data_IF_483961638233
#
_entry.id   IF_483961638233
#
_cell.length_a   1.000
_cell.length_b   1.000
_cell.length_c   1.000
_cell.angle_alpha   90.00
_cell.angle_beta   90.00
_cell.angle_gamma   90.00
#
_symmetry.space_group_name_H-M   'P 1'
#
loop_
_entity.id
_entity.type
_entity.pdbx_description
1 polymer ?
#
# COMPACT_ATOMS: atom_id res chain seq x y z
N UNK A 1 -25.74 -32.01 13.26
CA UNK A 1 -25.76 -30.49 12.45
C UNK A 1 -25.67 -29.87 13.46
N UNK A 2 -24.71 -28.57 13.78
CA UNK A 2 -25.20 -27.52 14.39
C UNK A 2 -24.97 -26.32 13.84
N UNK A 3 -26.09 -25.23 13.42
CA UNK A 3 -26.30 -24.53 12.67
C UNK A 3 -25.73 -22.94 13.82
N UNK A 4 -24.61 -22.66 13.39
CA UNK A 4 -24.06 -21.54 14.07
C UNK A 4 -24.15 -20.19 13.37
N UNK A 5 -25.55 -19.43 12.97
CA UNK A 5 -26.10 -18.10 13.15
C UNK A 5 -25.28 -17.13 13.99
N UNK A 6 -24.22 -16.31 13.79
CA UNK A 6 -23.90 -15.14 14.18
C UNK A 6 -23.32 -14.19 13.21
N UNK A 7 -24.63 -12.81 13.35
CA UNK A 7 -24.43 -11.57 12.89
C UNK A 7 -23.35 -11.15 13.32
N UNK A 8 -22.24 -10.50 12.64
CA UNK A 8 -21.06 -9.58 12.75
C UNK A 8 -21.93 -8.14 12.78
N UNK A 9 -21.43 -7.67 13.85
CA UNK A 9 -22.07 -5.79 13.92
C UNK A 9 -21.10 -4.83 13.36
N UNK A 10 -22.02 -4.08 12.62
CA UNK A 10 -21.92 -2.91 11.91
C UNK A 10 -21.19 -1.97 12.70
N UNK A 11 -19.92 -1.61 12.64
CA UNK A 11 -19.33 -0.52 13.13
C UNK A 11 -18.71 0.04 12.18
N UNK A 12 -18.26 1.30 10.94
CA UNK A 12 -18.56 2.48 11.69
C UNK A 12 -18.93 3.66 10.53
N UNK A 13 -19.69 4.15 10.89
CA UNK A 13 -20.06 5.23 10.00
C UNK A 13 -19.95 6.48 10.65
N UNK A 14 -18.84 7.20 10.18
CA UNK A 14 -18.84 8.06 11.24
C UNK A 14 -18.87 9.78 10.34
N UNK A 15 -19.89 10.41 10.05
CA UNK A 15 -19.63 11.49 9.40
C UNK A 15 -18.93 12.29 9.75
N UNK A 16 -18.38 13.61 9.47
CA UNK A 16 -18.13 14.26 10.39
C UNK A 16 -18.20 15.86 9.33
N UNK A 17 -19.14 16.75 9.78
CA UNK A 17 -19.75 17.91 9.03
C UNK A 17 -18.57 19.21 8.83
N UNK A 18 -18.53 20.01 7.95
CA UNK A 18 -18.20 20.98 7.93
C UNK A 18 -18.17 22.40 9.07
N UNK A 19 -17.06 22.57 9.33
CA UNK A 19 -16.79 24.26 9.77
C UNK A 19 -15.59 23.93 10.83
N UNK A 20 -14.45 25.35 10.52
CA UNK A 20 -15.17 26.45 9.84
C UNK A 20 -13.39 27.34 10.76
N UNK A 21 -13.19 28.18 9.41
CA UNK A 21 -12.38 29.68 9.78
C UNK A 21 -11.34 29.73 11.09
N UNK A 22 -10.10 29.83 10.60
CA UNK A 22 -9.10 30.66 11.55
C UNK A 22 -8.56 31.30 10.70
N UNK A 23 -8.16 32.75 11.12
CA UNK A 23 -7.24 33.70 10.37
C UNK A 23 -5.90 34.30 10.16
N UNK A 24 -5.67 34.71 9.60
CA UNK A 24 -4.72 36.03 9.32
C UNK A 24 -3.00 35.63 9.47
N UNK A 25 -2.16 35.69 8.88
CA UNK A 25 -1.21 37.39 9.15
C UNK A 25 -0.69 37.20 7.83
N UNK A 26 -0.57 38.42 7.54
CA UNK A 26 -0.28 39.55 6.69
C UNK A 26 1.30 39.60 7.61
N UNK A 27 2.14 39.82 6.22
CA UNK A 27 3.45 40.38 6.74
C UNK A 27 3.88 40.82 4.89
N UNK A 28 3.83 42.33 4.72
CA UNK A 28 4.39 42.92 3.87
C UNK A 28 5.90 42.88 4.00
N UNK A 29 6.97 42.50 2.92
CA UNK A 29 8.19 42.93 2.47
C UNK A 29 8.35 43.06 1.27
N UNK A 30 8.24 44.57 0.81
CA UNK A 30 8.70 45.32 -0.22
C UNK A 30 10.37 45.34 -0.09
N UNK A 31 10.81 44.08 -1.74
CA UNK A 31 12.01 45.17 -1.88
C UNK A 31 12.00 44.58 -3.40
N UNK A 32 12.22 45.56 -4.19
CA UNK A 32 12.31 45.68 -5.70
C UNK A 32 13.84 45.71 -6.02
N UNK A 33 13.74 44.56 -6.63
CA UNK A 33 15.36 43.99 -7.46
C UNK A 33 15.55 43.14 -8.56
N UNK A 34 15.24 44.26 -9.67
CA UNK A 34 15.07 44.16 -11.02
C UNK A 34 16.30 43.11 -11.38
N UNK A 35 16.08 41.97 -11.95
CA UNK A 35 17.08 41.15 -12.90
C UNK A 35 15.67 40.79 -14.01
N UNK A 36 15.67 41.13 -15.33
CA UNK A 36 15.26 40.89 -16.40
C UNK A 36 15.93 39.41 -17.08
N UNK A 37 15.39 37.59 -16.66
CA UNK A 37 15.75 36.60 -17.34
C UNK A 37 15.13 35.86 -17.24
N UNK A 38 15.25 35.63 -18.72
CA UNK A 38 14.39 34.87 -19.37
C UNK A 38 12.86 33.89 -18.79
N UNK A 39 11.50 34.38 -19.02
CA UNK A 39 10.45 33.86 -18.44
C UNK A 39 10.32 32.06 -18.75
N UNK A 40 10.86 31.28 -17.80
CA UNK A 40 10.26 29.57 -17.89
C UNK A 40 9.41 29.94 -16.62
N UNK A 41 8.09 29.44 -17.13
CA UNK A 41 6.45 29.65 -16.31
C UNK A 41 7.16 28.51 -14.98
N UNK A 42 7.26 29.06 -13.91
CA UNK A 42 8.12 28.01 -12.67
C UNK A 42 6.83 27.64 -12.44
N UNK A 43 5.46 27.71 -13.06
CA UNK A 43 4.24 27.04 -12.85
C UNK A 43 3.90 25.41 -13.55
N UNK A 44 4.53 25.46 -14.37
CA UNK A 44 4.78 24.02 -15.32
C UNK A 44 5.12 22.87 -14.31
N UNK A 45 5.97 23.04 -12.99
CA UNK A 45 6.61 21.79 -12.92
C UNK A 45 5.35 21.60 -10.95
N UNK A 46 4.09 22.63 -10.99
CA UNK A 46 3.50 22.94 -10.03
C UNK A 46 1.99 22.29 -11.14
N UNK A 47 2.02 22.55 -12.20
CA UNK A 47 0.77 22.08 -13.40
C UNK A 47 1.42 20.71 -13.32
N UNK A 48 2.56 19.99 -13.44
CA UNK A 48 2.77 18.75 -13.80
C UNK A 48 2.16 17.78 -12.57
N UNK A 49 2.27 18.51 -11.23
CA UNK A 49 1.69 17.94 -9.81
C UNK A 49 0.31 17.47 -10.36
N UNK A 50 -0.16 18.10 -10.37
CA UNK A 50 -1.89 18.08 -10.59
C UNK A 50 -2.49 17.58 -12.02
N UNK A 51 -1.88 16.56 -12.52
CA UNK A 51 -2.17 15.73 -13.45
C UNK A 51 -3.45 15.19 -12.89
N UNK A 52 -4.70 14.83 -13.10
CA UNK A 52 -6.07 14.07 -12.41
C UNK A 52 -5.10 13.22 -12.51
N UNK A 53 -5.28 12.12 -11.18
CA UNK A 53 -5.35 10.22 -11.41
C UNK A 53 -6.25 10.48 -12.45
N UNK A 54 -5.76 9.68 -14.07
CA UNK A 54 -6.22 9.37 -15.13
C UNK A 54 -6.74 7.87 -14.24
N UNK A 55 -8.13 7.64 -15.14
CA UNK A 55 -9.07 6.57 -14.70
C UNK A 55 -8.52 5.15 -14.66
N UNK A 56 -7.16 5.23 -15.50
CA UNK A 56 -6.05 4.01 -15.12
C UNK A 56 -5.59 3.39 -13.79
N UNK A 57 -5.40 4.27 -13.60
CA UNK A 57 -4.35 4.75 -12.16
C UNK A 57 -5.75 4.22 -10.65
N UNK A 58 -7.24 4.81 -10.86
CA UNK A 58 -7.98 4.34 -9.99
C UNK A 58 -8.58 2.93 -10.33
N UNK A 59 -8.49 2.54 -11.57
CA UNK A 59 -8.67 0.95 -11.90
C UNK A 59 -7.01 0.31 -11.31
N UNK A 60 -6.06 0.50 -10.85
CA UNK A 60 -5.03 -0.23 -10.84
C UNK A 60 -5.24 -0.26 -9.04
N UNK A 61 -6.39 0.59 -8.36
CA UNK A 61 -6.08 0.67 -7.20
C UNK A 61 -7.01 -0.45 -6.94
N UNK A 62 -8.69 0.20 -7.47
CA UNK A 62 -9.64 -0.89 -7.35
C UNK A 62 -9.15 -2.87 -7.55
N UNK A 63 -8.09 -2.79 -8.50
CA UNK A 63 -7.76 -4.18 -8.64
C UNK A 63 -6.93 -4.49 -7.73
N UNK A 64 -6.30 -3.51 -7.18
CA UNK A 64 -4.78 -4.12 -6.21
C UNK A 64 -5.80 -4.46 -5.14
N UNK A 65 -6.39 -4.07 -4.52
CA UNK A 65 -7.46 -3.89 -3.60
C UNK A 65 -8.32 -5.53 -3.26
N UNK A 66 -9.23 -5.32 -4.29
CA UNK A 66 -9.59 -6.81 -4.34
C UNK A 66 -8.72 -7.88 -4.70
N UNK A 67 -7.53 -7.69 -5.33
CA UNK A 67 -6.82 -9.18 -5.28
C UNK A 67 -5.39 -9.22 -4.29
N UNK A 68 -5.72 -7.86 -3.30
CA UNK A 68 -5.09 -8.43 -1.95
C UNK A 68 -6.14 -8.62 -1.24
N UNK A 69 -7.28 -8.72 -1.36
CA UNK A 69 -8.02 -9.37 -0.22
C UNK A 69 -8.55 -11.00 -0.04
N UNK A 70 -8.15 -10.85 -1.42
CA UNK A 70 -8.19 -12.29 -2.19
C UNK A 70 -6.90 -12.96 -1.54
N UNK A 71 -5.62 -12.13 -1.62
CA UNK A 71 -4.43 -12.71 -1.66
C UNK A 71 -4.08 -13.19 0.34
N UNK A 72 -4.69 -12.24 0.84
CA UNK A 72 -4.34 -12.83 2.46
C UNK A 72 -5.12 -13.33 2.94
N UNK A 73 -6.69 -13.74 2.06
CA UNK A 73 -7.32 -14.21 2.60
C UNK A 73 -6.87 -15.95 2.22
N UNK A 74 -6.23 -15.97 1.50
CA UNK A 74 -5.39 -17.21 0.96
C UNK A 74 -4.50 -17.82 1.83
N UNK A 75 -3.87 -16.16 2.29
CA UNK A 75 -2.01 -16.77 3.46
C UNK A 75 -3.15 -16.78 4.63
N UNK A 76 -3.79 -16.20 4.46
CA UNK A 76 -4.61 -16.75 6.47
C UNK A 76 -5.28 -17.77 6.24
N UNK A 77 -6.29 -18.25 5.16
CA UNK A 77 -6.23 -19.73 5.77
C UNK A 77 -5.32 -20.58 5.39
N UNK A 78 -4.36 -20.92 4.45
CA UNK A 78 -3.06 -21.45 4.83
C UNK A 78 -2.65 -21.58 6.37
N UNK A 79 -2.08 -20.76 7.02
CA UNK A 79 -1.82 -20.34 7.96
C UNK A 79 -2.29 -20.98 8.85
N UNK A 80 -3.98 -21.08 8.62
CA UNK A 80 -4.63 -21.76 9.81
C UNK A 80 -4.62 -23.40 9.99
N UNK A 81 -4.84 -23.38 8.23
CA UNK A 81 -4.90 -25.11 7.72
C UNK A 81 -4.14 -26.01 7.29
N UNK A 82 -3.09 -25.42 6.91
CA UNK A 82 -1.91 -26.07 5.85
C UNK A 82 -2.00 -25.39 4.59
N UNK A 83 -1.25 -25.97 3.68
CA UNK A 83 -1.06 -25.29 2.40
C UNK A 83 -1.71 -26.50 1.57
N UNK A 84 -3.03 -26.40 0.65
CA UNK A 84 -3.42 -27.41 -0.26
C UNK A 84 -3.03 -27.42 -1.87
N UNK A 85 -3.25 -28.19 -2.65
CA UNK A 85 -2.65 -27.75 -3.75
C UNK A 85 -3.74 -26.90 -4.82
N UNK A 86 -4.71 -26.45 -3.79
CA UNK A 86 -5.98 -25.28 -4.41
C UNK A 86 -5.11 -24.30 -3.88
N UNK A 87 -4.96 -24.14 -3.07
CA UNK A 87 -4.21 -22.77 -2.46
C UNK A 87 -3.45 -22.15 -2.52
N UNK A 88 -2.51 -23.59 -3.15
CA UNK A 88 -1.11 -23.21 -3.57
C UNK A 88 -1.60 -22.68 -5.18
N UNK A 89 -2.05 -22.55 -6.17
CA UNK A 89 -2.35 -22.92 -6.94
C UNK A 89 -2.90 -21.24 -6.87
N UNK A 90 -3.97 -20.83 -5.77
CA UNK A 90 -4.28 -19.24 -6.14
C UNK A 90 -3.26 -18.35 -5.50
N UNK A 91 -2.42 -18.89 -4.86
CA UNK A 91 -1.32 -18.11 -4.50
C UNK A 91 -0.67 -17.87 -5.82
N UNK A 92 -0.68 -19.20 -6.76
CA UNK A 92 1.00 -18.67 -7.62
C UNK A 92 -0.02 -17.98 -8.25
N UNK A 93 -1.12 -17.35 -8.77
CA UNK A 93 -2.16 -16.58 -9.84
C UNK A 93 -1.71 -15.28 -9.19
N UNK A 94 -2.48 -15.71 -7.71
CA UNK A 94 -1.91 -13.88 -6.92
C UNK A 94 -0.59 -13.29 -7.34
N UNK A 95 -0.30 -13.58 -7.02
CA UNK A 95 1.87 -13.91 -6.96
C UNK A 95 1.84 -13.10 -8.31
N UNK A 96 1.74 -14.12 -9.70
CA UNK A 96 1.73 -13.54 -10.85
C UNK A 96 1.96 -12.17 -10.54
N UNK A 97 0.55 -11.52 -10.46
CA UNK A 97 -0.40 -10.52 -11.03
C UNK A 97 0.20 -9.19 -9.76
N UNK A 98 1.01 -9.39 -8.70
CA UNK A 98 1.72 -8.82 -7.62
C UNK A 98 2.51 -8.65 -8.35
N UNK A 99 3.83 -9.19 -8.48
CA UNK A 99 5.20 -9.24 -9.03
C UNK A 99 4.74 -8.09 -10.37
N UNK A 100 3.73 -8.27 -11.11
CA UNK A 100 3.50 -7.89 -12.42
C UNK A 100 3.20 -6.29 -12.66
N UNK A 101 2.70 -6.14 -11.15
CA UNK A 101 1.88 -4.62 -11.11
C UNK A 101 2.31 -4.06 -10.02
N UNK A 102 2.63 -4.64 -8.53
CA UNK A 102 3.23 -3.78 -7.74
C UNK A 102 3.93 -2.69 -7.79
N UNK A 103 4.88 -2.75 -8.29
CA UNK A 103 5.97 -1.27 -8.76
C UNK A 103 5.38 -0.03 -8.85
N UNK A 104 4.22 -0.41 -9.77
CA UNK A 104 3.61 0.71 -9.90
C UNK A 104 3.05 1.58 -9.09
N UNK A 105 3.06 0.87 -7.99
CA UNK A 105 1.65 1.49 -6.44
C UNK A 105 3.14 1.31 -5.21
N UNK A 106 3.97 0.89 -5.08
CA UNK A 106 5.40 0.92 -4.33
C UNK A 106 5.47 1.74 -4.00
N UNK A 107 5.87 3.03 -5.22
CA UNK A 107 6.47 4.66 -5.14
C UNK A 107 4.90 4.97 -4.06
N UNK A 108 3.90 4.87 -3.20
CA UNK A 108 3.04 5.40 -2.36
C UNK A 108 2.85 4.71 -1.30
N UNK A 109 3.00 2.77 -1.38
CA UNK A 109 2.82 2.18 -0.24
C UNK A 109 3.75 2.37 0.38
N UNK A 110 5.35 1.79 -0.22
CA UNK A 110 7.04 1.56 0.46
C UNK A 110 6.90 2.69 2.03
N UNK A 111 7.13 3.99 1.69
CA UNK A 111 7.74 4.96 2.50
C UNK A 111 6.58 4.86 3.52
N UNK A 112 5.17 4.36 3.61
CA UNK A 112 4.33 4.15 4.47
C UNK A 112 4.51 2.90 5.49
N UNK A 113 4.68 1.53 4.73
CA UNK A 113 5.41 0.20 4.78
C UNK A 113 6.79 0.46 5.99
N UNK A 114 7.63 1.03 5.60
CA UNK A 114 8.42 1.21 5.76
C UNK A 114 8.88 1.81 7.34
N UNK A 115 8.41 3.00 7.70
CA UNK A 115 7.49 4.01 8.19
C UNK A 115 6.89 2.91 9.62
N UNK A 116 5.59 2.04 9.56
CA UNK A 116 5.28 1.53 10.06
C UNK A 116 5.78 0.16 10.87
N UNK A 117 7.07 -0.62 10.61
CA UNK A 117 7.78 -1.33 9.75
C UNK A 117 9.06 -1.20 10.73
N UNK A 118 9.32 0.50 10.46
CA UNK A 118 10.68 1.10 11.10
C UNK A 118 11.33 0.34 12.46
N UNK A 119 12.59 -0.62 12.11
CA UNK A 119 12.81 -0.96 13.63
C UNK A 119 12.45 -2.28 14.29
N UNK A 120 11.74 -2.95 13.53
CA UNK A 120 11.74 -4.82 13.35
C UNK A 120 12.67 -5.28 12.76
N UNK A 121 13.68 -5.36 13.54
CA UNK A 121 15.06 -6.12 13.00
C UNK A 121 15.02 -7.36 12.99
N UNK A 122 13.57 -7.80 12.09
CA UNK A 122 13.82 -8.96 11.34
C UNK A 122 14.08 -8.46 9.77
N UNK A 123 15.41 -8.99 9.66
CA UNK A 123 16.16 -8.69 8.64
C UNK A 123 15.45 -8.95 6.97
N UNK A 124 14.54 -8.06 6.63
CA UNK A 124 13.90 -8.34 5.43
C UNK A 124 15.09 -8.24 4.46
N UNK A 125 14.32 -9.93 3.77
CA UNK A 125 15.71 -10.58 3.01
C UNK A 125 16.08 -9.42 1.98
N UNK A 126 17.29 -9.26 1.50
CA UNK A 126 17.74 -8.25 0.80
C UNK A 126 17.33 -8.83 -0.34
N UNK A 127 17.03 -8.14 -1.83
CA UNK A 127 16.48 -8.83 -3.15
C UNK A 127 17.93 -7.48 -3.97
N UNK A 128 18.87 -8.03 -5.07
CA UNK A 128 19.56 -7.75 -5.94
C UNK A 128 18.25 -6.09 -6.58
N UNK A 129 17.88 -5.18 -6.43
CA UNK A 129 17.44 -4.59 -7.78
C UNK A 129 17.95 -5.00 -8.64
N UNK A 130 16.74 -4.31 -10.27
CA UNK A 130 17.61 -4.43 -11.77
C UNK A 130 18.59 -3.76 -12.05
N UNK A 131 19.35 -2.60 -10.82
CA UNK A 131 20.54 -1.79 -10.68
C UNK A 131 21.80 -2.34 -10.00
N UNK A 132 21.28 -4.07 -9.91
CA UNK A 132 22.51 -4.73 -8.88
C UNK A 132 22.50 -4.08 -7.64
N UNK A 133 21.98 -2.65 -7.18
CA UNK A 133 21.56 -2.34 -5.80
C UNK A 133 20.89 -3.51 -4.51
N UNK A 134 21.75 -3.60 -4.01
CA UNK A 134 20.64 -4.39 -2.59
C UNK A 134 19.88 -3.66 -2.02
N UNK A 135 18.62 -3.86 -2.20
CA UNK A 135 17.35 -2.90 -1.55
C UNK A 135 16.13 -4.11 -0.50
N UNK A 136 16.57 -3.62 0.69
CA UNK A 136 15.42 -4.50 1.69
C UNK A 136 13.86 -4.94 0.64
N UNK A 137 13.55 -5.61 1.20
CA UNK A 137 12.12 -6.08 0.87
C UNK A 137 11.12 -4.71 1.40
N UNK A 138 9.97 -4.81 0.91
CA UNK A 138 9.40 -4.11 2.13
C UNK A 138 8.13 -5.03 2.19
N UNK A 139 7.85 -5.13 3.53
CA UNK A 139 7.09 -6.20 4.14
C UNK A 139 6.01 -6.72 3.75
N UNK A 140 5.17 -6.17 2.02
CA UNK A 140 4.29 -7.27 1.69
C UNK A 140 4.86 -7.50 0.47
N UNK A 141 5.96 -7.04 0.25
CA UNK A 141 6.83 -7.58 -1.18
C UNK A 141 7.83 -9.30 -0.46
N UNK A 142 7.67 -9.21 1.01
CA UNK A 142 8.38 -10.55 1.68
C UNK A 142 7.08 -11.14 1.31
N UNK A 143 5.79 -11.15 1.28
CA UNK A 143 4.58 -12.10 1.31
C UNK A 143 4.34 -12.74 -0.47
N UNK A 144 4.60 -12.31 -0.91
CA UNK A 144 4.30 -12.61 -2.51
C UNK A 144 5.89 -13.02 -3.15
N UNK A 145 6.95 -12.33 -3.13
CA UNK A 145 8.10 -13.16 -3.06
C UNK A 145 8.57 -14.47 -3.33
N UNK A 146 8.24 -15.02 -2.42
CA UNK A 146 8.24 -16.27 -2.23
C UNK A 146 7.67 -17.68 -3.41
N UNK A 147 8.12 -18.64 -3.81
CA UNK A 147 7.81 -18.95 -5.29
C UNK A 147 6.77 -19.77 -4.86
N UNK A 148 6.31 -20.32 -3.79
CA UNK A 148 5.49 -21.42 -3.58
C UNK A 148 5.08 -20.73 -2.11
N UNK A 149 3.52 -21.18 -2.03
CA UNK A 149 3.01 -20.89 -0.66
C UNK A 149 3.35 -21.83 0.89
N UNK A 150 3.95 -22.69 0.07
CA UNK A 150 4.83 -23.41 1.69
C UNK A 150 5.82 -22.85 2.07
N UNK A 151 6.78 -22.06 0.79
CA UNK A 151 7.85 -21.55 1.23
C UNK A 151 7.68 -20.20 2.20
N UNK A 152 6.26 -19.57 2.29
CA UNK A 152 5.65 -18.40 2.83
C UNK A 152 5.57 -19.17 4.45
N UNK A 153 5.08 -20.04 4.59
CA UNK A 153 4.50 -20.76 5.74
C UNK A 153 5.69 -21.20 6.28
N UNK A 154 7.35 -22.06 5.21
CA UNK A 154 8.09 -22.00 5.91
C UNK A 154 8.90 -21.28 6.73
N UNK A 155 8.44 -19.88 6.45
CA UNK A 155 9.58 -18.94 6.82
C UNK A 155 8.50 -18.29 8.04
N UNK A 156 7.07 -18.64 7.91
CA UNK A 156 6.49 -17.87 9.28
C UNK A 156 6.89 -18.98 10.64
N UNK A 157 7.00 -17.91 11.39
CA UNK A 157 7.11 -17.91 13.10
C UNK A 157 6.12 -18.03 13.84
N UNK A 158 4.79 -17.94 13.30
CA UNK A 158 3.70 -17.99 13.87
C UNK A 158 3.19 -16.90 14.32
N UNK A 159 3.84 -15.31 13.15
CA UNK A 159 3.17 -14.42 13.35
C UNK A 159 3.03 -13.83 12.04
N UNK A 160 2.75 -14.26 11.00
CA UNK A 160 1.97 -14.36 9.98
C UNK A 160 0.92 -13.71 9.36
N UNK A 161 -0.19 -14.07 10.62
CA UNK A 161 -1.38 -13.30 10.32
C UNK A 161 -1.38 -12.34 11.06
N UNK A 162 -0.84 -12.27 12.40
CA UNK A 162 -0.48 -10.38 12.91
C UNK A 162 -0.04 -9.74 11.88
N UNK A 163 1.02 -9.91 11.47
CA UNK A 163 2.00 -9.34 10.23
C UNK A 163 0.89 -8.92 9.29
N UNK A 164 -0.06 -9.53 8.59
CA UNK A 164 -0.90 -9.04 7.72
C UNK A 164 -2.05 -8.36 7.90
N UNK A 165 -2.60 -8.36 9.08
CA UNK A 165 -3.19 -7.77 9.81
C UNK A 165 -2.80 -5.79 9.34
N UNK A 166 -1.35 -5.64 10.07
CA UNK A 166 -0.79 -4.26 10.10
C UNK A 166 -1.09 -3.86 8.78
N UNK A 167 -0.27 -4.71 8.38
CA UNK A 167 0.45 -4.59 6.33
C UNK A 167 -1.32 -4.14 6.21
N UNK A 168 -2.33 -4.99 6.22
CA UNK A 168 -3.53 -4.78 5.64
C UNK A 168 -4.22 -2.71 6.11
N UNK A 169 -4.14 -2.72 7.85
CA UNK A 169 -3.85 -1.37 8.10
C UNK A 169 -3.22 -0.27 7.24
N UNK A 170 -2.12 -0.74 7.21
CA UNK A 170 -1.33 0.53 6.09
C UNK A 170 -2.24 0.40 5.02
N UNK A 171 -2.13 -0.61 4.32
CA UNK A 171 -2.66 -0.84 2.35
C UNK A 171 -4.66 0.14 3.07
N UNK A 172 -5.14 0.34 3.96
CA UNK A 172 -6.25 0.43 3.58
C UNK A 172 -6.20 1.79 3.88
N UNK A 173 -5.34 2.70 4.37
CA UNK A 173 -4.80 3.86 5.11
C UNK A 173 -4.66 4.51 3.77
N UNK A 174 -3.84 4.02 2.54
CA UNK A 174 -3.30 4.61 1.96
C UNK A 174 -4.59 4.50 0.71
N UNK A 175 -5.12 3.22 0.55
CA UNK A 175 -6.04 3.84 -0.32
C UNK A 175 -7.28 4.84 0.08
N UNK A 176 -7.88 4.65 1.33
CA UNK A 176 -8.56 6.11 1.80
C UNK A 176 -7.88 7.49 1.41
N UNK A 177 -6.76 7.46 1.74
CA UNK A 177 -5.80 8.70 1.34
C UNK A 177 -5.81 9.22 -0.33
N UNK A 178 -5.55 8.33 -0.74
CA UNK A 178 -5.56 7.96 -2.36
C UNK A 178 -7.20 8.20 -2.73
N UNK A 179 -7.94 7.91 -2.44
CA UNK A 179 -9.62 7.91 -2.62
C UNK A 179 -10.21 9.61 -2.64
N UNK A 180 -9.67 10.26 -1.11
CA UNK A 180 -9.60 11.60 -0.51
C UNK A 180 -8.94 12.08 -1.44
N UNK A 181 -7.95 11.89 -2.37
CA UNK A 181 -7.40 13.14 -3.03
C UNK A 181 -7.55 13.02 -4.57
N UNK A 182 -7.90 11.68 -5.25
CA UNK A 182 -8.67 11.60 -6.42
C UNK A 182 -10.03 12.56 -6.87
#
# INVERSE_FOLDING_TARGET
MIRSNLPLPFLYRLRLTTGGAARRALTSSTYRGAREDTGRPINARQAAARRPVTGAASRLWQDFIGRYEAFTDVLCAAAKSGCDPRKESEYAQLRRWFVANYYRLAARLRPVLDAEFAGEEDAAPTIADYAGQRRALDPLEALFLPPTLGDVLAQDTGDLIPRIARISDVVYRCYEEWEATS
#
